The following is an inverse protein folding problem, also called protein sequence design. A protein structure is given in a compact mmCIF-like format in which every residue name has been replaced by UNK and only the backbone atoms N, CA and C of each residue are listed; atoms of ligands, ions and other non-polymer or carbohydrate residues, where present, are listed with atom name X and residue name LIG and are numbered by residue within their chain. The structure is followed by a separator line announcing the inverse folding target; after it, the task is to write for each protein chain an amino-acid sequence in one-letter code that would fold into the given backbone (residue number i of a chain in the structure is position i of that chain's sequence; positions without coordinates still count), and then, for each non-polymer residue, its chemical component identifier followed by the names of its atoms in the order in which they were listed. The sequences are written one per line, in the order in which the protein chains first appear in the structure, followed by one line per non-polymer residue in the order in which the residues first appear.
data_IF_308031784006
#
_entry.id   IF_308031784006
#
_cell.length_a   1.000
_cell.length_b   1.000
_cell.length_c   1.000
_cell.angle_alpha   90.00
_cell.angle_beta   90.00
_cell.angle_gamma   90.00
#
_symmetry.space_group_name_H-M   'P 1'
#
loop_
_entity.id
_entity.type
_entity.pdbx_description
1 polymer ?
#
# COMPACT_ATOMS: atom_id res chain seq x y z
N UNK A 1 -16.98 -16.13 11.68
CA UNK A 1 -15.97 -17.12 10.93
C UNK A 1 -15.32 -15.68 9.94
N UNK A 2 -13.77 -16.06 10.13
CA UNK A 2 -13.09 -14.65 9.02
C UNK A 2 -12.43 -15.86 8.23
N UNK A 3 -12.25 -16.11 6.61
CA UNK A 3 -11.27 -16.28 5.97
C UNK A 3 -10.81 -15.90 5.08
N UNK A 4 -9.67 -15.67 4.80
CA UNK A 4 -8.48 -14.73 4.15
C UNK A 4 -7.72 -15.26 3.43
N UNK A 5 -7.93 -14.77 1.74
CA UNK A 5 -7.25 -15.21 0.96
C UNK A 5 -5.92 -14.13 0.55
N UNK A 6 -4.60 -15.12 1.34
CA UNK A 6 -3.46 -14.11 1.02
C UNK A 6 -2.71 -14.67 -0.10
N UNK A 7 -2.29 -13.64 -0.87
CA UNK A 7 -1.43 -13.51 -2.60
C UNK A 7 -1.45 -12.55 -2.57
N UNK A 8 -0.38 -12.46 -3.45
CA UNK A 8 0.18 -11.28 -4.62
C UNK A 8 1.30 -12.15 -5.04
N UNK A 9 2.31 -10.48 -5.56
CA UNK A 9 3.40 -10.81 -6.06
C UNK A 9 4.84 -11.36 -5.10
N UNK A 10 5.92 -12.51 -5.58
CA UNK A 10 6.53 -13.34 -5.40
C UNK A 10 7.73 -12.24 -5.32
N UNK A 11 8.23 -12.80 -3.73
CA UNK A 11 8.73 -11.98 -2.92
C UNK A 11 8.37 -10.54 -2.27
N UNK A 12 6.81 -10.51 -2.52
CA UNK A 12 6.21 -9.35 -1.79
C UNK A 12 5.74 -9.70 -0.17
N UNK A 13 6.20 -10.54 0.28
CA UNK A 13 6.18 -11.10 1.23
C UNK A 13 4.93 -12.24 2.14
N UNK A 14 4.24 -12.63 1.05
CA UNK A 14 3.48 -13.29 1.88
C UNK A 14 3.39 -14.59 2.69
N UNK A 15 5.15 -15.46 2.77
CA UNK A 15 4.91 -16.09 4.02
C UNK A 15 5.33 -15.18 4.90
N UNK A 16 5.52 -14.55 4.91
CA UNK A 16 5.99 -13.00 6.80
C UNK A 16 4.60 -13.12 6.75
N UNK A 17 3.46 -12.68 5.76
CA UNK A 17 2.00 -12.10 6.00
C UNK A 17 1.65 -13.61 6.57
N UNK A 18 1.67 -14.66 6.64
CA UNK A 18 0.96 -15.93 6.95
C UNK A 18 1.40 -15.85 8.15
N UNK A 19 3.03 -15.96 8.95
CA UNK A 19 3.71 -16.00 9.78
C UNK A 19 2.75 -15.24 10.66
N UNK A 20 2.30 -13.53 10.43
CA UNK A 20 1.85 -12.95 11.57
C UNK A 20 0.22 -12.90 11.52
N UNK A 21 -0.60 -13.79 10.27
CA UNK A 21 -2.11 -14.37 10.57
C UNK A 21 -1.63 -15.54 11.75
N UNK A 22 -0.76 -16.53 12.10
CA UNK A 22 -0.57 -17.54 12.52
C UNK A 22 -0.18 -16.89 14.02
N UNK A 23 0.68 -16.20 14.14
CA UNK A 23 1.49 -15.19 15.64
C UNK A 23 -0.63 -14.38 16.25
N UNK A 24 -1.37 -14.10 15.38
CA UNK A 24 -2.51 -13.40 15.65
C UNK A 24 -4.19 -15.10 16.00
N UNK A 25 -3.14 -15.83 15.70
CA UNK A 25 -4.51 -17.18 16.44
C UNK A 25 -5.16 -17.21 14.92
N UNK A 26 -4.62 -16.73 14.11
CA UNK A 26 -5.40 -17.58 12.53
C UNK A 26 -4.64 -19.24 12.57
N UNK A 27 -5.69 -19.96 11.87
CA UNK A 27 -5.26 -21.30 11.53
C UNK A 27 -4.78 -21.02 9.68
N UNK A 28 -3.36 -20.96 9.52
CA UNK A 28 -2.69 -20.44 8.21
C UNK A 28 -2.34 -21.64 7.94
N UNK A 29 -2.57 -22.35 5.86
CA UNK A 29 -2.36 -22.82 5.14
C UNK A 29 -1.71 -22.34 4.45
N UNK A 30 -0.37 -22.45 4.51
CA UNK A 30 0.57 -22.07 3.00
C UNK A 30 0.31 -23.02 1.87
N UNK A 31 0.82 -22.51 0.62
CA UNK A 31 0.09 -23.33 -0.67
C UNK A 31 -0.56 -23.83 -0.94
N UNK A 32 -1.72 -23.69 -0.67
CA UNK A 32 -3.06 -24.83 -1.00
C UNK A 32 -3.34 -24.78 -2.14
N UNK A 33 -3.52 -25.93 -2.77
CA UNK A 33 -3.68 -26.36 -4.22
C UNK A 33 -5.54 -25.37 -4.82
N UNK A 34 -5.27 -24.68 -5.61
CA UNK A 34 -6.62 -24.01 -5.89
C UNK A 34 -7.74 -24.90 -6.25
N UNK A 35 -7.29 -26.11 -6.75
CA UNK A 35 -8.72 -27.29 -6.33
C UNK A 35 -9.12 -27.63 -5.45
N UNK A 36 -8.75 -27.23 -4.10
CA UNK A 36 -8.61 -27.96 -2.63
C UNK A 36 -9.17 -26.43 -2.47
N UNK A 37 -9.47 -25.98 -2.21
CA UNK A 37 -9.80 -24.09 -1.99
C UNK A 37 -11.37 -24.26 -1.16
N UNK A 38 -12.12 -24.71 -2.82
CA UNK A 38 -13.58 -25.06 -2.37
C UNK A 38 -13.83 -25.78 -1.51
N UNK A 39 -13.17 -27.22 -1.55
CA UNK A 39 -13.62 -28.14 -0.48
C UNK A 39 -12.95 -27.77 0.71
N UNK A 40 -12.10 -27.40 0.75
CA UNK A 40 -11.52 -26.85 2.17
C UNK A 40 -12.75 -25.72 2.72
N UNK A 41 -12.91 -24.27 2.29
CA UNK A 41 -13.97 -23.88 2.25
C UNK A 41 -15.52 -24.64 3.00
N UNK A 42 -15.55 -25.39 2.24
CA UNK A 42 -16.85 -26.46 2.80
C UNK A 42 -17.07 -27.04 3.89
N UNK A 43 -15.84 -27.40 3.82
CA UNK A 43 -15.55 -27.67 5.40
C UNK A 43 -15.35 -26.94 6.08
N UNK A 44 -14.84 -26.12 6.06
CA UNK A 44 -15.21 -24.67 7.47
C UNK A 44 -15.94 -24.11 7.64
N UNK A 45 -16.89 -24.28 6.54
CA UNK A 45 -18.39 -23.23 6.91
C UNK A 45 -19.11 -24.37 7.22
N UNK A 46 -18.92 -25.78 6.65
CA UNK A 46 -19.86 -26.88 7.40
C UNK A 46 -19.84 -26.90 9.23
N UNK A 47 -19.13 -26.40 9.33
CA UNK A 47 -18.33 -26.87 11.21
C UNK A 47 -18.95 -25.86 12.08
N UNK A 48 -19.98 -25.86 12.84
CA UNK A 48 -20.89 -24.97 13.35
C UNK A 48 -19.61 -24.30 14.75
N UNK A 49 -18.39 -24.25 14.61
CA UNK A 49 -17.63 -23.80 15.13
C UNK A 49 -17.88 -21.82 14.96
N UNK A 50 -18.33 -21.02 15.36
CA UNK A 50 -18.31 -19.52 15.24
C UNK A 50 -16.95 -19.12 15.10
N UNK A 51 -15.71 -19.29 15.81
CA UNK A 51 -14.75 -18.95 15.88
C UNK A 51 -13.18 -19.26 15.31
N UNK A 52 -13.80 -19.81 14.05
CA UNK A 52 -12.60 -20.07 12.91
C UNK A 52 -12.16 -18.66 12.59
N UNK A 53 -10.99 -18.80 12.71
CA UNK A 53 -10.03 -17.62 12.14
C UNK A 53 -9.08 -18.58 11.18
N UNK A 54 -9.14 -18.30 9.81
CA UNK A 54 -8.33 -18.74 8.84
C UNK A 54 -7.85 -17.87 7.64
N UNK A 55 -6.53 -18.23 7.54
CA UNK A 55 -6.03 -17.73 6.49
C UNK A 55 -5.07 -18.90 5.18
N UNK A 56 -5.24 -18.68 4.02
CA UNK A 56 -5.13 -19.74 3.06
C UNK A 56 -3.96 -18.41 2.35
N UNK A 57 -2.55 -18.94 2.03
CA UNK A 57 -1.47 -18.89 1.07
C UNK A 57 -1.88 -19.32 0.20
N UNK A 58 -2.53 -18.43 -1.16
CA UNK A 58 -2.40 -19.30 -3.04
C UNK A 58 -1.79 -18.88 -3.34
N UNK A 59 -0.22 -19.32 -3.96
CA UNK A 59 0.40 -19.63 -4.50
C UNK A 59 0.32 -20.01 -6.16
N UNK A 60 0.41 -18.88 -7.13
CA UNK A 60 0.04 -18.99 -8.70
C UNK A 60 1.23 -19.73 -8.81
N UNK A 61 1.98 -20.14 -9.02
CA UNK A 61 2.83 -21.48 -9.47
C UNK A 61 2.55 -22.44 -10.08
N UNK A 62 1.65 -23.05 -9.81
CA UNK A 62 0.42 -23.97 -10.29
C UNK A 62 0.07 -23.71 -11.86
N UNK A 63 0.29 -22.68 -12.23
CA UNK A 63 0.88 -22.32 -13.81
C UNK A 63 -0.49 -22.79 -14.85
N UNK A 64 -1.66 -23.72 -14.49
CA UNK A 64 -2.55 -23.86 -15.63
C UNK A 64 -4.21 -23.90 -15.23
N UNK A 65 -3.82 -22.89 -13.59
CA UNK A 65 -5.55 -23.25 -13.09
C UNK A 65 -5.66 -21.47 -12.42
N UNK A 66 -5.32 -20.24 -13.59
CA UNK A 66 -6.21 -19.43 -12.91
C UNK A 66 -7.50 -18.95 -13.23
N UNK A 67 -7.52 -19.71 -14.44
CA UNK A 67 -8.75 -19.20 -15.13
C UNK A 67 -9.77 -20.07 -13.90
N UNK A 68 -9.16 -20.81 -12.95
CA UNK A 68 -10.38 -21.88 -12.09
C UNK A 68 -10.53 -21.11 -10.91
N UNK A 69 -9.17 -20.05 -10.22
CA UNK A 69 -9.33 -19.57 -9.22
C UNK A 69 -10.24 -18.54 -9.49
N UNK A 70 -10.32 -17.98 -10.43
CA UNK A 70 -11.73 -17.30 -10.24
C UNK A 70 -12.83 -17.89 -10.70
N UNK A 71 -13.26 -19.33 -11.12
CA UNK A 71 -14.52 -20.00 -10.76
C UNK A 71 -14.84 -20.29 -9.88
N UNK A 72 -13.69 -21.01 -8.74
CA UNK A 72 -13.96 -20.87 -7.35
C UNK A 72 -14.34 -20.12 -6.59
N UNK A 73 -13.63 -18.73 -7.06
CA UNK A 73 -13.93 -17.43 -6.17
C UNK A 73 -15.22 -17.09 -6.72
N UNK A 74 -16.09 -17.46 -7.57
CA UNK A 74 -17.39 -17.13 -8.06
C UNK A 74 -18.59 -18.27 -7.05
N UNK A 75 -18.35 -19.73 -7.34
CA UNK A 75 -18.56 -20.44 -6.45
C UNK A 75 -18.62 -20.26 -5.01
N UNK A 76 -17.72 -19.61 -4.28
CA UNK A 76 -17.76 -19.76 -3.08
C UNK A 76 -18.81 -18.32 -2.49
N UNK A 77 -18.71 -17.22 -3.37
CA UNK A 77 -19.71 -16.67 -3.37
C UNK A 77 -21.25 -16.57 -3.60
N UNK A 78 -21.31 -17.27 -4.51
CA UNK A 78 -22.86 -18.14 -4.42
C UNK A 78 -23.39 -19.10 -3.61
N UNK A 79 -22.37 -20.05 -2.71
CA UNK A 79 -22.89 -20.72 -1.89
C UNK A 79 -22.59 -19.60 -0.43
N UNK A 80 -22.66 -17.81 -0.39
CA UNK A 80 -22.68 -17.25 0.76
C UNK A 80 -21.32 -17.62 1.31
N UNK A 81 -20.29 -17.94 0.85
CA UNK A 81 -19.33 -18.19 1.48
C UNK A 81 -18.19 -17.30 2.02
N UNK A 82 -18.35 -15.82 2.99
CA UNK A 82 -17.53 -15.34 3.04
C UNK A 82 -16.04 -15.10 3.07
N UNK A 83 -15.05 -14.60 2.14
CA UNK A 83 -14.13 -14.42 2.18
C UNK A 83 -13.66 -13.16 1.84
N UNK A 84 -12.27 -12.97 2.43
CA UNK A 84 -11.26 -11.56 2.31
C UNK A 84 -10.52 -11.46 1.11
N UNK A 85 -9.47 -11.30 0.17
CA UNK A 85 -8.63 -11.11 -0.38
C UNK A 85 -7.45 -10.25 0.40
N UNK A 86 -6.41 -10.30 0.96
CA UNK A 86 -5.43 -9.80 0.52
C UNK A 86 -4.22 -9.95 -0.14
N UNK A 87 -3.70 -8.97 -1.07
CA UNK A 87 -3.44 -8.69 -2.07
C UNK A 87 -1.86 -8.11 -1.45
N UNK A 88 -0.34 -8.70 -1.64
CA UNK A 88 0.24 -8.35 -1.10
C UNK A 88 1.69 -7.78 -2.78
N UNK A 89 1.85 -6.53 -2.50
CA UNK A 89 2.47 -5.87 -4.15
C UNK A 89 3.83 -4.90 -3.74
N UNK A 90 4.88 -5.54 -4.22
CA UNK A 90 5.74 -4.53 -4.56
C UNK A 90 6.42 -4.46 -5.97
N UNK A 91 7.52 -3.29 -5.73
CA UNK A 91 7.75 -2.39 -6.75
C UNK A 91 8.77 -3.46 -7.32
N UNK A 92 9.11 -3.23 -9.03
CA UNK A 92 10.15 -3.87 -9.39
C UNK A 92 11.25 -4.23 -8.90
N UNK A 93 11.86 -3.22 -8.43
CA UNK A 93 12.84 -2.59 -8.24
C UNK A 93 13.52 -3.55 -6.97
N UNK A 94 12.39 -3.40 -5.96
CA UNK A 94 12.45 -3.40 -4.53
C UNK A 94 12.61 -5.32 -4.74
N UNK A 95 11.78 -5.79 -5.65
CA UNK A 95 11.53 -6.96 -5.81
C UNK A 95 12.73 -8.19 -6.13
N UNK A 96 13.57 -7.04 -7.32
CA UNK A 96 15.00 -8.29 -8.03
C UNK A 96 15.97 -7.63 -6.95
N UNK A 97 16.37 -6.86 -5.91
CA UNK A 97 16.87 -6.44 -4.87
C UNK A 97 16.72 -7.93 -3.86
N UNK A 98 15.24 -7.38 -3.44
CA UNK A 98 14.76 -9.35 -2.23
C UNK A 98 15.18 -10.38 -3.34
N UNK A 99 15.17 -10.56 -4.31
CA UNK A 99 15.62 -12.11 -5.38
C UNK A 99 16.79 -12.34 -4.97
N UNK A 100 17.61 -11.11 -5.28
CA UNK A 100 19.27 -10.99 -5.18
C UNK A 100 19.92 -11.28 -4.08
N UNK A 101 18.91 -10.73 -2.82
CA UNK A 101 19.44 -10.87 -1.36
C UNK A 101 19.30 -12.23 -0.65
N UNK A 102 17.95 -12.75 -1.13
CA UNK A 102 17.78 -14.04 -0.53
C UNK A 102 18.13 -15.32 -1.11
N UNK A 103 18.94 -15.30 -2.32
CA UNK A 103 19.82 -16.46 -3.42
C UNK A 103 18.74 -16.97 -3.84
N UNK A 104 17.33 -16.94 -3.85
CA UNK A 104 15.98 -17.29 -4.25
C UNK A 104 15.85 -17.22 -5.79
N UNK A 105 15.85 -18.14 -6.97
CA UNK A 105 15.79 -18.17 -7.60
C UNK A 105 13.84 -17.79 -7.91
N UNK A 106 14.15 -16.92 -8.96
CA UNK A 106 12.27 -16.60 -9.65
C UNK A 106 11.65 -18.04 -9.92
N UNK A 107 10.05 -17.88 -9.42
CA UNK A 107 9.58 -19.21 -9.57
C UNK A 107 9.38 -19.88 -10.81
N UNK A 108 9.05 -18.52 -11.99
CA UNK A 108 8.81 -19.24 -12.94
C UNK A 108 10.15 -19.98 -14.64
N UNK A 109 11.00 -19.54 -14.00
CA UNK A 109 12.12 -20.37 -14.09
C UNK A 109 13.02 -20.43 -15.13
N UNK A 110 12.20 -20.05 -16.64
CA UNK A 110 12.38 -20.09 -18.13
C UNK A 110 12.80 -19.15 -18.94
N UNK A 111 12.91 -17.99 -18.34
CA UNK A 111 13.67 -16.87 -18.86
C UNK A 111 14.44 -15.97 -18.42
N UNK A 112 15.17 -14.92 -19.96
CA UNK A 112 16.88 -14.59 -19.47
C UNK A 112 16.46 -13.46 -18.36
N UNK A 113 16.12 -12.90 -17.62
CA UNK A 113 15.62 -11.72 -16.91
C UNK A 113 14.54 -11.89 -15.90
N UNK A 114 15.07 -12.15 -14.92
CA UNK A 114 14.10 -11.41 -12.97
C UNK A 114 12.45 -10.79 -13.10
N UNK A 115 13.31 -9.59 -14.30
CA UNK A 115 12.41 -8.19 -14.25
C UNK A 115 10.60 -8.80 -15.45
N UNK A 116 11.60 -9.51 -16.62
CA UNK A 116 10.10 -10.45 -17.42
C UNK A 116 9.30 -10.76 -16.70
N UNK A 117 9.78 -11.94 -15.70
CA UNK A 117 9.37 -12.71 -14.53
C UNK A 117 7.97 -12.43 -14.16
N UNK A 118 8.39 -10.71 -13.32
CA UNK A 118 8.05 -10.31 -12.27
C UNK A 118 6.95 -9.63 -13.41
N UNK A 119 7.25 -9.17 -14.40
CA UNK A 119 6.08 -8.37 -15.28
C UNK A 119 4.95 -9.34 -15.82
N UNK A 120 5.41 -10.39 -16.44
CA UNK A 120 4.39 -11.46 -16.40
C UNK A 120 3.50 -11.92 -15.11
N UNK A 121 4.14 -12.29 -14.04
CA UNK A 121 3.30 -12.70 -13.21
C UNK A 121 2.19 -11.74 -12.74
N UNK A 122 2.82 -10.11 -12.79
CA UNK A 122 1.74 -9.50 -12.56
C UNK A 122 0.36 -9.01 -13.39
N UNK A 123 0.96 -9.22 -15.03
CA UNK A 123 -0.37 -9.53 -15.76
C UNK A 123 -1.13 -10.31 -15.72
N UNK A 124 -0.61 -11.62 -15.16
CA UNK A 124 -0.93 -13.43 -14.63
C UNK A 124 -2.01 -12.93 -13.59
N UNK A 125 -1.72 -11.83 -12.47
CA UNK A 125 -2.62 -11.56 -11.14
C UNK A 125 -3.67 -10.23 -10.88
N UNK A 126 -3.19 -9.71 -11.95
CA UNK A 126 -3.99 -8.48 -12.32
C UNK A 126 -5.62 -8.90 -11.91
N UNK A 127 -6.02 -9.73 -12.21
CA UNK A 127 -7.86 -10.39 -11.81
C UNK A 127 -7.75 -10.39 -10.10
N UNK A 128 -6.85 -10.83 -9.50
CA UNK A 128 -6.71 -11.17 -8.86
C UNK A 128 -6.72 -9.60 -7.46
N UNK A 129 -6.02 -8.88 -8.01
CA UNK A 129 -5.29 -7.81 -7.50
C UNK A 129 -6.67 -6.54 -7.53
N UNK A 130 -7.67 -6.76 -8.94
CA UNK A 130 -8.75 -6.14 -8.94
C UNK A 130 -9.89 -6.07 -7.45
N UNK A 131 -10.06 -7.59 -7.98
CA UNK A 131 -10.89 -8.30 -6.82
C UNK A 131 -10.31 -8.48 -5.37
N UNK A 132 -9.11 -7.84 -4.93
CA UNK A 132 -8.34 -8.02 -3.78
C UNK A 132 -9.50 -6.40 -2.89
N UNK A 133 -9.98 -7.59 -1.75
CA UNK A 133 -10.22 -6.56 -0.34
C UNK A 133 -9.48 -5.59 0.41
N UNK A 134 -8.24 -6.02 0.53
CA UNK A 134 -7.00 -4.92 1.01
C UNK A 134 -5.50 -5.41 0.01
N UNK A 135 -4.93 -4.03 -0.24
CA UNK A 135 -3.72 -4.37 -0.65
C UNK A 135 -2.77 -3.62 -0.28
N UNK A 136 -1.55 -4.26 0.22
CA UNK A 136 -0.28 -3.76 1.09
C UNK A 136 1.02 -3.82 0.11
N UNK A 137 1.36 -2.30 -0.40
CA UNK A 137 2.34 -2.19 -0.76
C UNK A 137 3.89 -2.41 0.03
N UNK A 138 4.49 -3.24 -0.19
CA UNK A 138 5.27 -4.07 0.73
C UNK A 138 7.13 -3.41 0.28
N UNK A 139 6.49 -2.17 -0.92
CA UNK A 139 7.86 -1.77 -1.39
C UNK A 139 8.77 -1.24 -0.35
N UNK A 140 7.95 -0.59 0.39
CA UNK A 140 9.22 0.46 1.14
C UNK A 140 9.06 -0.13 2.65
N UNK A 141 8.25 -1.19 3.14
CA UNK A 141 7.84 -1.55 4.44
C UNK A 141 8.94 -2.68 4.97
N UNK A 142 9.08 -2.41 6.49
CA UNK A 142 9.96 -3.02 7.01
C UNK A 142 9.26 -4.34 7.70
N UNK A 143 9.33 -5.42 8.40
CA UNK A 143 8.68 -6.72 8.79
C UNK A 143 7.97 -6.23 9.78
N UNK A 144 8.16 -5.18 10.76
CA UNK A 144 7.58 -4.63 11.18
C UNK A 144 6.33 -3.52 11.50
N UNK A 145 6.59 -3.30 10.07
CA UNK A 145 5.51 -2.24 10.04
C UNK A 145 4.49 -3.02 8.95
N UNK A 146 4.99 -4.03 8.22
CA UNK A 146 3.87 -5.20 7.46
C UNK A 146 3.08 -5.24 8.57
N UNK A 147 3.56 -5.96 9.52
CA UNK A 147 3.02 -6.90 10.83
C UNK A 147 2.24 -4.89 11.21
N UNK A 148 2.36 -4.25 12.06
CA UNK A 148 1.37 -3.35 12.09
C UNK A 148 0.63 -2.78 10.72
N UNK A 149 0.24 -3.28 9.70
CA UNK A 149 -0.66 -3.05 8.76
C UNK A 149 -1.79 -4.44 8.82
N UNK A 150 -0.64 -5.93 8.66
CA UNK A 150 -2.41 -6.46 9.00
C UNK A 150 -2.86 -6.58 10.34
N UNK A 151 -2.43 -6.19 11.30
CA UNK A 151 -3.06 -6.16 12.62
C UNK A 151 -4.15 -5.02 12.88
N UNK A 152 -3.73 -4.09 12.38
CA UNK A 152 -4.82 -2.49 11.91
C UNK A 152 -5.68 -3.68 11.18
N UNK A 153 -6.07 -4.45 10.13
CA UNK A 153 -6.61 -4.79 9.00
C UNK A 153 -7.53 -5.68 9.93
N UNK A 154 -6.74 -6.95 10.22
CA UNK A 154 -7.62 -8.25 10.70
C UNK A 154 -7.31 -8.41 12.26
N UNK A 155 -7.08 -7.50 12.98
CA UNK A 155 -6.84 -7.64 14.30
C UNK A 155 -7.72 -6.69 15.54
N UNK A 156 -7.97 -5.57 14.89
CA UNK A 156 -8.55 -4.07 15.12
C UNK A 156 -9.95 -4.17 14.63
N UNK A 157 -10.35 -5.10 13.88
CA UNK A 157 -11.93 -5.36 13.27
C UNK A 157 -12.05 -3.64 12.80
N UNK A 158 -11.27 -3.11 12.83
CA UNK A 158 -11.76 -1.44 12.31
C UNK A 158 -12.13 -1.65 10.90
N UNK A 159 -13.05 -1.14 10.35
CA UNK A 159 -13.61 -1.23 9.22
C UNK A 159 -12.89 -0.53 7.97
N UNK A 160 -11.61 -0.92 7.66
CA UNK A 160 -10.68 -0.25 6.74
C UNK A 160 -11.37 -0.18 5.39
N UNK A 161 -11.67 1.51 5.27
CA UNK A 161 -12.59 0.91 3.85
C UNK A 161 -10.62 1.42 2.93
N UNK A 162 -11.07 0.65 1.63
CA UNK A 162 -9.92 0.40 1.14
C UNK A 162 -8.99 1.39 0.13
N UNK A 163 -9.10 2.44 0.77
CA UNK A 163 -8.30 3.74 0.15
C UNK A 163 -7.09 3.74 0.72
N UNK A 164 -5.67 3.62 0.13
CA UNK A 164 -4.38 4.28 0.74
C UNK A 164 -3.96 5.72 0.01
N UNK A 165 -3.89 6.35 0.90
CA UNK A 165 -3.32 7.99 0.68
C UNK A 165 -1.58 8.01 0.64
N UNK A 166 -1.36 8.38 -0.66
CA UNK A 166 0.12 8.79 -0.64
C UNK A 166 0.37 10.25 -0.32
N UNK A 167 0.51 10.66 -0.03
CA UNK A 167 1.52 12.33 0.30
C UNK A 167 2.72 12.52 -0.05
N UNK A 168 3.45 12.92 -1.30
CA UNK A 168 4.39 12.75 -1.64
C UNK A 168 4.92 14.28 -2.13
N UNK A 169 6.66 14.93 -1.64
CA UNK A 169 6.40 16.09 -2.10
C UNK A 169 7.57 15.74 -3.34
N UNK A 170 7.54 16.99 -4.23
CA UNK A 170 8.72 16.87 -5.75
C UNK A 170 9.39 18.10 -6.00
N UNK A 171 10.02 18.21 -6.93
CA UNK A 171 10.26 19.29 -7.55
C UNK A 171 9.54 19.57 -8.72
N UNK A 172 9.17 20.85 -9.21
CA UNK A 172 8.86 20.69 -10.84
C UNK A 172 10.11 20.89 -11.47
N UNK A 173 11.25 21.15 -11.34
CA UNK A 173 12.45 21.26 -12.06
C UNK A 173 12.25 19.72 -12.93
N UNK A 174 12.08 18.57 -11.94
CA UNK A 174 11.98 17.39 -12.52
C UNK A 174 11.03 16.67 -12.35
N UNK A 175 9.73 17.76 -13.47
CA UNK A 175 8.65 16.96 -14.03
C UNK A 175 7.92 16.74 -12.42
N UNK A 176 6.58 16.60 -13.02
CA UNK A 176 4.98 16.22 -12.46
C UNK A 176 5.22 14.17 -12.28
N UNK A 177 5.34 13.88 -11.12
CA UNK A 177 5.39 12.34 -10.79
C UNK A 177 3.97 12.03 -11.80
N UNK A 178 3.99 11.43 -12.38
CA UNK A 178 2.63 10.22 -13.18
C UNK A 178 1.65 10.06 -12.78
N UNK A 179 2.04 9.32 -11.70
CA UNK A 179 1.36 8.39 -10.55
C UNK A 179 0.80 9.39 -9.73
N UNK A 180 0.53 11.10 -9.57
CA UNK A 180 -0.04 11.97 -8.88
C UNK A 180 -1.74 12.31 -9.61
N UNK A 181 -2.63 11.69 -8.45
CA UNK A 181 -3.86 12.07 -8.81
C UNK A 181 -4.54 13.51 -8.28
N UNK A 182 -3.61 14.19 -7.44
CA UNK A 182 -3.77 15.61 -7.01
C UNK A 182 -2.52 16.13 -6.81
N UNK A 183 -2.47 17.58 -7.41
CA UNK A 183 -1.14 18.29 -7.39
C UNK A 183 -1.45 19.85 -6.75
N UNK A 184 -0.49 19.89 -6.16
CA UNK A 184 -0.29 21.48 -5.07
C UNK A 184 0.76 22.16 -5.24
N UNK A 185 0.72 22.91 -6.21
CA UNK A 185 1.88 24.03 -6.19
C UNK A 185 1.96 24.71 -5.09
N UNK A 186 2.90 25.10 -4.14
CA UNK A 186 3.95 25.51 -3.02
C UNK A 186 4.50 26.59 -3.40
N UNK A 187 5.00 26.94 -4.20
CA UNK A 187 5.97 27.85 -4.95
C UNK A 187 5.96 29.51 -4.88
N UNK A 188 4.28 29.76 -4.19
CA UNK A 188 4.08 30.80 -3.81
C UNK A 188 4.45 31.32 -2.23
N UNK A 189 5.11 30.10 -1.60
CA UNK A 189 5.34 30.19 0.37
C UNK A 189 6.80 30.33 0.06
N UNK A 190 6.46 31.31 1.62
CA UNK A 190 8.50 31.99 1.76
C UNK A 190 9.30 31.12 1.48
N UNK A 191 10.26 31.43 0.25
CA UNK A 191 11.20 30.43 0.33
C UNK A 191 12.50 30.40 0.70
N UNK A 192 13.16 29.33 1.74
CA UNK A 192 14.09 29.02 2.47
C UNK A 192 15.36 29.18 1.95
N UNK A 193 15.81 29.69 0.78
CA UNK A 193 16.65 28.78 -0.42
C UNK A 193 17.39 30.38 -0.80
N UNK A 194 16.77 32.13 0.10
CA UNK A 194 17.14 32.50 0.31
C UNK A 194 18.47 33.05 1.59
N UNK A 195 17.78 32.39 2.32
CA UNK A 195 18.51 32.20 3.62
C UNK A 195 19.67 31.43 3.50
N UNK A 196 20.72 32.08 3.66
CA UNK A 196 22.16 31.36 3.75
C UNK A 196 22.22 29.63 4.62
N UNK A 197 21.69 30.30 5.93
CA UNK A 197 21.96 29.07 6.67
C UNK A 197 20.58 27.61 6.56
N UNK A 198 19.51 27.86 5.64
CA UNK A 198 18.49 27.35 5.57
C UNK A 198 19.03 26.69 3.86
N UNK A 199 19.40 27.44 2.98
CA UNK A 199 20.09 26.91 1.55
C UNK A 199 20.45 25.12 1.25
N UNK A 200 21.22 25.30 2.57
CA UNK A 200 21.58 23.44 2.37
C UNK A 200 20.75 22.61 3.24
N UNK A 201 19.85 23.31 3.97
CA UNK A 201 18.53 22.06 4.86
C UNK A 201 17.82 21.47 3.76
N UNK A 202 16.71 20.82 4.25
CA UNK A 202 15.49 20.20 3.66
C UNK A 202 14.31 20.22 4.59
N UNK A 203 13.54 20.13 4.03
CA UNK A 203 12.11 20.55 5.03
C UNK A 203 11.55 19.24 5.88
N UNK A 204 12.66 18.40 6.06
CA UNK A 204 12.78 17.73 7.58
C UNK A 204 13.33 18.45 8.81
N UNK A 205 14.37 19.47 8.09
CA UNK A 205 15.04 19.87 9.18
C UNK A 205 14.48 21.17 10.09
N UNK A 206 13.72 21.04 11.29
CA UNK A 206 12.59 22.01 12.15
C UNK A 206 13.17 23.49 11.58
N UNK A 207 14.34 23.95 11.46
CA UNK A 207 14.67 25.30 11.09
C UNK A 207 13.74 25.58 10.06
N UNK A 208 14.31 24.94 8.91
CA UNK A 208 13.44 24.84 7.25
C UNK A 208 12.15 24.96 7.61
N UNK A 209 11.50 23.95 8.24
CA UNK A 209 10.05 24.35 8.59
C UNK A 209 9.14 25.45 9.42
N UNK A 210 9.71 25.53 10.55
CA UNK A 210 9.95 26.85 11.24
C UNK A 210 9.61 27.86 10.35
N UNK A 211 10.44 28.45 9.62
CA UNK A 211 10.63 29.32 8.43
C UNK A 211 9.63 29.53 7.18
N UNK A 212 9.16 28.14 6.88
CA UNK A 212 8.25 27.81 5.87
C UNK A 212 6.92 28.45 6.93
N UNK A 213 6.55 27.27 7.77
CA UNK A 213 5.29 27.91 8.85
C UNK A 213 5.28 29.28 9.15
N UNK A 214 6.37 29.68 9.87
CA UNK A 214 5.92 30.94 10.51
C UNK A 214 5.61 32.35 9.60
N UNK A 215 5.25 32.04 8.14
CA UNK A 215 3.86 32.81 7.55
C UNK A 215 2.48 32.78 7.63
N UNK A 216 1.41 33.90 7.91
CA UNK A 216 0.02 33.65 7.68
C UNK A 216 -0.13 32.81 6.20
N UNK A 217 0.15 33.74 5.07
CA UNK A 217 -0.35 32.86 4.21
C UNK A 217 0.08 30.60 3.98
N UNK A 218 1.06 30.53 4.65
CA UNK A 218 1.32 28.60 5.01
C UNK A 218 0.56 28.86 5.76
N UNK A 219 0.07 29.34 6.77
CA UNK A 219 -0.96 28.33 7.60
C UNK A 219 -2.22 28.05 6.85
N UNK A 220 -2.56 29.45 6.94
CA UNK A 220 -4.00 29.48 6.06
C UNK A 220 -4.16 28.89 4.68
N UNK A 221 -3.10 28.44 4.17
CA UNK A 221 -2.89 27.83 3.15
C UNK A 221 -2.95 26.25 3.16
N UNK A 222 -2.19 26.06 4.06
CA UNK A 222 -1.90 24.59 4.96
C UNK A 222 -3.62 24.23 5.65
N UNK A 223 -4.41 25.19 6.43
CA UNK A 223 -6.05 24.80 6.90
C UNK A 223 -6.66 24.67 5.87
N UNK A 224 -7.13 25.02 4.41
CA UNK A 224 -7.58 24.88 3.43
C UNK A 224 -7.34 23.33 2.87
N UNK A 225 -5.99 23.20 2.46
CA UNK A 225 -5.32 22.34 1.93
C UNK A 225 -5.46 20.73 3.06
N UNK A 226 -6.04 20.99 4.29
CA UNK A 226 -6.04 19.70 4.93
C UNK A 226 -7.70 19.52 5.03
N UNK A 227 -8.48 21.03 4.81
CA UNK A 227 -10.12 20.77 4.80
C UNK A 227 -10.38 20.04 3.73
N UNK A 228 -10.09 20.32 2.54
CA UNK A 228 -10.32 19.90 1.05
C UNK A 228 -10.01 18.39 0.78
N UNK A 229 -8.48 18.22 1.70
CA UNK A 229 -8.42 16.69 1.73
C UNK A 229 -9.37 16.16 2.22
N UNK A 230 -9.41 16.37 3.47
CA UNK A 230 -10.70 15.76 4.63
C UNK A 230 -12.25 15.77 3.95
N UNK A 231 -12.58 16.50 3.41
CA UNK A 231 -13.58 16.54 2.28
C UNK A 231 -13.61 14.99 1.42
N UNK A 232 -12.29 15.55 0.21
CA UNK A 232 -12.21 14.63 -0.49
C UNK A 232 -11.90 12.95 -0.27
N UNK A 233 -11.20 12.55 0.76
CA UNK A 233 -11.31 11.34 1.04
C UNK A 233 -12.59 10.32 0.88
N UNK A 234 -13.60 11.09 1.67
CA UNK A 234 -14.86 10.05 2.10
C UNK A 234 -15.32 9.42 0.27
N UNK A 235 -15.05 10.92 -0.37
CA UNK A 235 -15.96 10.90 -1.34
C UNK A 235 -15.26 9.81 -2.34
N UNK A 236 -13.91 10.10 -2.36
CA UNK A 236 -13.04 9.28 -3.23
C UNK A 236 -13.57 7.62 -2.64
N UNK A 237 -13.36 7.46 -1.83
CA UNK A 237 -13.51 5.99 -0.61
C UNK A 237 -15.22 5.38 -1.22
N UNK A 238 -15.88 6.32 -1.21
CA UNK A 238 -17.06 5.73 -1.93
C UNK A 238 -17.46 5.92 -3.48
N UNK A 239 -16.69 6.32 -4.33
CA UNK A 239 -16.17 6.10 -5.73
C UNK A 239 -15.84 4.56 -5.65
N UNK A 240 -15.15 3.63 -4.58
CA UNK A 240 -14.25 2.84 -4.66
C UNK A 240 -12.83 3.05 -5.10
N UNK A 241 -12.58 3.95 -5.10
CA UNK A 241 -10.99 4.46 -5.12
C UNK A 241 -9.82 3.90 -3.69
N UNK A 242 -8.94 2.94 -4.38
CA UNK A 242 -8.25 2.28 -3.70
C UNK A 242 -6.82 2.95 -3.21
N UNK A 243 -6.68 3.94 -4.00
CA UNK A 243 -5.65 4.72 -3.87
C UNK A 243 -5.74 5.91 -4.31
N UNK A 244 -4.89 6.91 -3.50
CA UNK A 244 -5.13 8.59 -3.90
C UNK A 244 -3.28 8.86 -3.93
N UNK A 245 -2.40 9.56 -4.71
CA UNK A 245 -1.33 9.93 -4.77
C UNK A 245 -1.72 11.72 -4.60
N UNK A 246 -1.44 12.20 -3.62
CA UNK A 246 -1.33 13.79 -3.63
C UNK A 246 -0.31 14.47 -3.92
N UNK A 247 0.54 14.74 -4.80
CA UNK A 247 1.68 15.66 -5.01
C UNK A 247 1.46 16.99 -4.55
N UNK A 248 2.70 17.42 -3.55
CA UNK A 248 2.95 18.78 -3.40
C UNK A 248 4.34 18.87 -3.80
N UNK A 249 4.30 19.85 -4.63
CA UNK A 249 5.69 20.68 -5.61
C UNK A 249 6.27 22.33 -5.20
N UNK A 250 7.11 21.85 -5.45
CA UNK A 250 7.95 23.08 -4.84
C UNK A 250 8.67 23.34 -6.30
N UNK A 251 9.59 23.91 -6.53
CA UNK A 251 10.42 24.41 -7.83
C UNK A 251 11.94 23.10 -7.26
N UNK A 252 12.13 23.26 -6.35
CA UNK A 252 13.28 21.76 -6.08
C UNK A 252 13.19 20.55 -5.93
N UNK A 253 11.90 20.52 -4.47
CA UNK A 253 11.55 19.26 -3.94
C UNK A 253 12.26 19.20 -3.12
N UNK A 254 12.82 20.47 -2.12
CA UNK A 254 14.12 20.03 -1.09
C UNK A 254 13.65 20.78 0.28
N UNK A 255 12.81 21.98 0.20
CA UNK A 255 11.83 22.58 1.38
C UNK A 255 10.28 22.81 1.42
N UNK A 256 10.26 23.87 1.02
CA UNK A 256 8.97 23.93 0.99
C UNK A 256 7.74 22.54 1.00
N UNK A 257 8.10 21.86 -0.60
CA UNK A 257 6.85 21.03 -1.04
C UNK A 257 6.95 19.98 0.24
N UNK A 258 8.29 19.44 0.95
CA UNK A 258 8.52 18.29 1.74
C UNK A 258 8.13 19.06 3.34
N UNK A 259 8.13 20.18 3.70
CA UNK A 259 7.85 20.95 4.61
C UNK A 259 5.93 20.99 4.79
N UNK A 260 5.52 21.02 3.73
CA UNK A 260 4.04 21.34 3.17
C UNK A 260 3.75 19.46 3.61
N UNK A 261 4.42 18.37 2.65
CA UNK A 261 3.95 17.04 2.91
C UNK A 261 4.08 16.58 3.88
N UNK A 262 5.25 17.09 4.92
CA UNK A 262 5.41 16.37 6.44
C UNK A 262 4.52 16.84 6.91
N UNK A 263 3.54 18.47 7.30
CA UNK A 263 2.54 18.65 7.91
C UNK A 263 1.58 18.62 7.50
N UNK A 264 1.08 18.25 6.40
CA UNK A 264 -0.03 17.36 5.87
C UNK A 264 -0.57 15.77 6.13
N UNK A 265 0.88 15.06 6.23
CA UNK A 265 1.08 14.17 6.53
C UNK A 265 0.24 13.92 7.97
N UNK A 266 1.30 14.87 8.89
CA UNK A 266 1.01 14.17 10.44
C UNK A 266 -0.58 15.01 10.86
N UNK A 267 -1.19 15.98 10.11
CA UNK A 267 -2.83 16.40 10.53
C UNK A 267 -3.41 15.37 9.91
N UNK A 268 -3.32 14.85 8.81
CA UNK A 268 -3.97 13.53 8.36
C UNK A 268 -3.74 12.06 9.17
N UNK A 269 -2.95 11.88 9.52
CA UNK A 269 -2.25 11.06 10.15
C UNK A 269 -2.89 10.74 11.60
N UNK A 270 -4.15 10.87 12.15
CA UNK A 270 -4.92 10.19 12.91
C UNK A 270 -5.27 8.82 13.06
N UNK A 271 -5.54 8.71 14.22
CA UNK A 271 -5.14 7.38 15.06
C UNK A 271 -6.79 6.61 14.75
N UNK A 272 -7.57 7.48 14.34
CA UNK A 272 -9.59 7.43 13.83
C UNK A 272 -9.27 7.23 12.64
N UNK A 273 -8.68 7.33 11.46
CA UNK A 273 -8.17 7.79 10.38
C UNK A 273 -8.57 5.99 9.44
N UNK A 274 -10.08 6.37 8.77
CA UNK A 274 -10.92 4.51 8.06
C UNK A 274 -9.49 4.36 6.90
N UNK A 275 -8.52 5.04 6.58
CA UNK A 275 -7.54 4.73 5.73
C UNK A 275 -5.95 5.04 5.65
N UNK A 276 -5.70 4.09 4.91
CA UNK A 276 -3.73 4.09 5.35
C UNK A 276 -3.10 5.29 4.43
N UNK A 277 -2.25 6.00 5.21
CA UNK A 277 -1.55 7.03 4.99
C UNK A 277 -0.13 6.69 4.89
N UNK A 278 0.62 7.26 3.91
CA UNK A 278 1.91 7.50 3.81
C UNK A 278 2.88 8.75 3.44
N UNK A 279 3.71 9.02 3.76
CA UNK A 279 4.79 9.66 3.50
C UNK A 279 5.79 9.33 2.62
N UNK A 280 6.47 10.39 1.24
CA UNK A 280 7.25 9.83 0.37
C UNK A 280 7.91 11.49 -0.05
N UNK A 281 9.23 11.21 -0.18
CA UNK A 281 10.09 12.66 -0.71
C UNK A 281 10.74 11.79 -2.14
N UNK A 282 10.16 12.36 -3.23
CA UNK A 282 11.18 11.97 -4.49
C UNK A 282 12.45 12.90 -4.89
N UNK A 283 12.86 13.75 -4.52
CA UNK A 283 13.56 14.86 -4.88
C UNK A 283 14.47 15.40 -3.84
N UNK A 284 14.28 14.79 -2.32
CA UNK A 284 14.86 15.50 -1.06
C UNK A 284 16.50 14.98 -1.38
N UNK A 285 17.23 14.36 -2.21
CA UNK A 285 18.22 14.14 -1.57
C UNK A 285 19.15 14.12 -3.19
N UNK A 286 18.13 14.84 -4.00
CA UNK A 286 18.53 15.17 -5.69
C UNK A 286 19.51 16.38 -5.59
#
# INVERSE_FOLDING_TARGET
MRLVIVTGISGAGKVTALKIFEDNGYYCVDNLPIDLIESFADILFGQTNEKNKVAIGVDIRSGKNLEKMSEVLKNMKAKEQNYEILFLDCNNNTLIKRFKETRRSHPMGDRDSVENEINEERAKLEFLREQADYIIDTSNLLVKELRGEIEKIFVLNRDYRNLFVTIMSFGFKHGVPADCDLVFDVRFLPNPYYVPELKHKTGNQKEVQDYVLNSPVSHEFLDKLVDMIKFLIPNYIEEGKNQLVIGIGCTGGHHRSVTIANELYNQLNSSDASYGIRLSHRDIDR
#
